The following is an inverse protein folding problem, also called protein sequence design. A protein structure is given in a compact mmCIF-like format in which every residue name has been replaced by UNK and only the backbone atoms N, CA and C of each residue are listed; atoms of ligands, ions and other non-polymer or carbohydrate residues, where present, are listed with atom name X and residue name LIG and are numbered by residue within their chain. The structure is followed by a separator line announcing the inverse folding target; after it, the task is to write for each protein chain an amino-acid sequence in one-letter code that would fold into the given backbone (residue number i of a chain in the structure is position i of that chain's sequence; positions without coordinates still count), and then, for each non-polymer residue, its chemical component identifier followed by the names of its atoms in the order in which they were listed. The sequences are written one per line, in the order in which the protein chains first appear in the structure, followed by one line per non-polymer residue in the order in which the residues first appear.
data_IF_207712545313
#
_entry.id   IF_207712545313
#
_cell.length_a   1.000
_cell.length_b   1.000
_cell.length_c   1.000
_cell.angle_alpha   90.00
_cell.angle_beta   90.00
_cell.angle_gamma   90.00
#
_symmetry.space_group_name_H-M   'P 1'
#
loop_
_entity.id
_entity.type
_entity.pdbx_description
1 polymer ?
#
# COMPACT_ATOMS: atom_id res chain seq x y z
N UNK A 1 -23.16 4.77 3.92
CA UNK A 1 -21.54 4.88 4.33
C UNK A 1 -20.90 5.19 3.39
N UNK A 2 -20.00 6.38 3.04
CA UNK A 2 -18.97 6.53 2.07
C UNK A 2 -17.76 5.48 2.34
N UNK A 3 -18.19 4.98 0.91
CA UNK A 3 -16.50 4.05 0.79
C UNK A 3 -15.57 4.94 0.70
N UNK A 4 -14.86 4.57 1.73
CA UNK A 4 -13.20 5.87 1.62
C UNK A 4 -12.63 5.43 0.31
N UNK A 5 -12.72 5.98 -0.72
CA UNK A 5 -11.58 5.94 -2.16
C UNK A 5 -10.13 6.00 -1.18
N UNK A 6 -9.83 4.77 -2.05
CA UNK A 6 -8.32 4.20 -1.54
C UNK A 6 -7.06 5.71 -2.20
N UNK A 7 -6.51 6.11 -0.44
CA UNK A 7 -5.67 6.96 -0.77
C UNK A 7 -4.49 6.83 -1.39
N UNK A 8 -4.16 5.58 -1.89
CA UNK A 8 -2.85 5.24 -2.48
C UNK A 8 -3.10 3.93 -2.49
N UNK A 9 -1.72 3.30 -2.96
CA UNK A 9 -1.18 1.98 -3.04
C UNK A 9 0.17 1.58 -2.99
N UNK A 10 0.45 0.11 -1.48
CA UNK A 10 1.59 -0.06 -1.68
C UNK A 10 1.86 -1.50 -2.57
N UNK A 11 2.73 -1.61 -3.17
CA UNK A 11 3.00 -2.79 -4.25
C UNK A 11 4.14 -3.13 -3.06
N UNK A 12 3.94 -4.57 -3.11
CA UNK A 12 5.33 -5.41 -2.28
C UNK A 12 5.71 -6.54 -3.20
N UNK A 13 6.65 -6.75 -3.16
CA UNK A 13 7.44 -7.82 -3.70
C UNK A 13 7.88 -8.71 -2.71
N UNK A 14 7.18 -10.03 -1.95
CA UNK A 14 7.63 -11.11 -1.25
C UNK A 14 8.79 -12.00 -1.61
N UNK A 15 9.47 -12.06 -0.84
CA UNK A 15 10.40 -13.37 -0.80
C UNK A 15 9.59 -14.68 -0.69
N UNK A 16 9.96 -15.63 -2.14
CA UNK A 16 9.37 -16.89 -2.24
C UNK A 16 7.90 -17.00 -3.20
N UNK A 17 7.49 -15.64 -3.04
CA UNK A 17 6.44 -15.42 -4.04
C UNK A 17 6.19 -15.25 -5.62
N UNK A 18 5.08 -15.46 -6.66
CA UNK A 18 5.87 -15.29 -7.63
C UNK A 18 5.09 -13.83 -8.20
N UNK A 19 3.89 -13.57 -7.38
CA UNK A 19 3.15 -12.15 -7.80
C UNK A 19 3.12 -11.21 -6.54
N UNK A 20 3.14 -10.29 -6.94
CA UNK A 20 3.51 -8.73 -6.55
C UNK A 20 1.99 -8.62 -5.63
N UNK A 21 2.14 -7.91 -4.17
CA UNK A 21 0.97 -7.79 -3.59
C UNK A 21 0.64 -6.07 -3.63
N UNK A 22 -0.54 -6.24 -4.14
CA UNK A 22 -1.26 -4.58 -4.52
C UNK A 22 -1.98 -4.44 -3.44
N UNK A 23 -1.89 -3.80 -2.05
CA UNK A 23 -2.30 -3.25 -0.97
C UNK A 23 -2.80 -1.81 -1.43
N UNK A 24 -4.46 -1.64 -1.15
CA UNK A 24 -5.31 -0.81 -1.39
C UNK A 24 -5.35 -0.02 -0.31
N UNK A 25 -4.59 1.65 0.07
CA UNK A 25 -4.29 1.92 1.61
C UNK A 25 -5.42 2.53 1.66
N UNK A 26 -5.88 2.63 2.70
CA UNK A 26 -7.36 3.54 3.49
C UNK A 26 -6.56 4.82 4.27
N UNK A 27 -5.86 4.56 4.61
CA UNK A 27 -4.76 5.77 5.32
C UNK A 27 -3.91 6.38 4.48
N UNK A 28 -2.96 7.16 4.62
CA UNK A 28 -2.40 7.90 4.45
C UNK A 28 -1.16 7.07 3.84
N UNK A 29 -0.96 7.34 2.44
CA UNK A 29 0.42 6.08 2.36
C UNK A 29 1.70 6.58 3.07
N UNK A 30 2.42 5.75 3.00
CA UNK A 30 3.51 5.91 4.03
C UNK A 30 4.75 6.33 2.87
N UNK A 31 5.96 7.20 3.17
CA UNK A 31 6.73 7.48 2.72
C UNK A 31 7.86 6.73 2.56
N UNK A 32 8.26 6.99 1.01
CA UNK A 32 9.69 5.74 0.83
C UNK A 32 10.81 5.53 1.97
N UNK A 33 10.53 6.57 2.93
CA UNK A 33 11.95 6.60 3.85
C UNK A 33 10.92 5.21 4.88
N UNK A 34 9.70 5.99 5.10
CA UNK A 34 9.16 4.72 6.31
C UNK A 34 8.78 3.13 5.94
N UNK A 35 8.93 3.27 4.89
CA UNK A 35 8.79 1.68 4.00
C UNK A 35 10.52 1.42 3.97
N UNK A 36 11.21 2.00 3.78
CA UNK A 36 12.74 1.55 3.83
C UNK A 36 12.87 1.23 5.27
N UNK A 37 12.75 2.07 6.26
CA UNK A 37 13.12 1.48 7.83
C UNK A 37 12.26 0.42 8.01
N UNK A 38 10.68 0.26 7.55
CA UNK A 38 10.23 -1.42 8.03
C UNK A 38 11.04 -2.16 7.15
N UNK A 39 11.28 -2.14 5.87
CA UNK A 39 12.36 -3.26 5.54
C UNK A 39 13.55 -3.43 6.34
N UNK A 40 14.76 -2.76 6.55
CA UNK A 40 15.95 -2.20 7.40
C UNK A 40 15.53 -3.01 8.73
N UNK A 41 14.74 -2.48 9.32
CA UNK A 41 14.26 -3.19 10.86
C UNK A 41 13.20 -4.44 10.83
N UNK A 42 13.30 -4.65 9.66
CA UNK A 42 12.65 -6.47 9.88
C UNK A 42 10.93 -6.13 10.87
N UNK A 43 10.80 -5.40 10.38
CA UNK A 43 9.57 -4.95 11.54
C UNK A 43 8.15 -5.97 10.80
N UNK A 44 7.14 -5.98 11.63
CA UNK A 44 5.96 -6.33 11.75
C UNK A 44 5.20 -4.66 11.59
N UNK A 45 4.47 -4.97 10.34
CA UNK A 45 3.57 -3.59 10.13
C UNK A 45 1.92 -3.74 10.16
N UNK A 46 1.07 -2.98 10.79
CA UNK A 46 -0.50 -2.57 10.60
C UNK A 46 -0.54 -1.64 9.89
N UNK A 47 -1.10 -2.21 8.25
CA UNK A 47 -1.61 -1.62 7.37
C UNK A 47 -2.99 -1.62 7.18
N UNK A 48 -3.73 -0.50 7.18
CA UNK A 48 -5.13 -0.51 6.51
C UNK A 48 -5.64 -0.58 5.61
N UNK A 49 -6.40 -1.78 4.99
CA UNK A 49 -6.53 -1.75 3.40
C UNK A 49 -7.81 -1.92 3.17
N UNK A 50 -8.09 -1.85 1.61
CA UNK A 50 -9.20 -3.21 1.19
C UNK A 50 -8.84 -3.32 0.16
N UNK A 51 -9.51 -4.65 -0.03
CA UNK A 51 -9.40 -5.33 -1.62
C UNK A 51 -10.40 -4.40 -2.64
N UNK A 52 -9.54 -4.95 -3.38
CA UNK A 52 -10.43 -4.25 -5.09
C UNK A 52 -12.21 -5.41 -5.34
N UNK A 53 -12.49 -4.32 -5.61
CA UNK A 53 -14.24 -4.78 -5.22
C UNK A 53 -14.84 -4.67 -4.04
N UNK A 54 -14.02 -4.88 -2.65
CA UNK A 54 -14.49 -5.03 -1.38
C UNK A 54 -14.57 -3.18 -0.83
N UNK A 55 -15.69 -2.71 -0.05
CA UNK A 55 -15.77 -1.68 0.17
C UNK A 55 -15.59 -1.30 1.74
N UNK A 56 -15.14 -2.44 2.58
CA UNK A 56 -14.36 -3.27 3.76
C UNK A 56 -13.13 -2.98 4.36
N UNK A 57 -13.00 -1.95 5.15
CA UNK A 57 -11.69 -1.53 5.17
C UNK A 57 -11.55 -2.70 6.44
N UNK A 58 -9.82 -3.63 6.41
CA UNK A 58 -9.33 -4.64 7.37
C UNK A 58 -8.27 -4.32 7.36
N UNK A 59 -7.18 -4.77 8.80
CA UNK A 59 -6.19 -4.29 9.01
C UNK A 59 -5.23 -5.93 8.44
N UNK A 60 -4.47 -5.68 7.45
CA UNK A 60 -3.47 -6.36 7.48
C UNK A 60 -1.84 -6.60 8.57
N UNK A 61 -1.42 -7.69 8.82
CA UNK A 61 0.00 -7.68 9.15
C UNK A 61 0.81 -8.03 8.06
N UNK A 62 1.41 -6.97 7.83
CA UNK A 62 2.57 -7.32 7.14
C UNK A 62 4.15 -7.37 7.48
N UNK A 63 4.49 -8.59 7.53
CA UNK A 63 6.15 -8.98 7.87
C UNK A 63 7.21 -8.90 6.96
N UNK A 64 7.85 -7.45 7.48
CA UNK A 64 9.09 -6.70 6.23
C UNK A 64 10.21 -7.29 6.05
N UNK A 65 9.95 -8.08 6.93
CA UNK A 65 11.34 -9.42 7.21
C UNK A 65 11.68 -10.27 5.60
N UNK A 66 10.39 -10.31 4.86
CA UNK A 66 10.04 -11.04 3.68
C UNK A 66 10.12 -9.81 2.56
N UNK A 67 10.07 -8.73 2.55
CA UNK A 67 9.73 -7.81 1.79
C UNK A 67 11.04 -7.48 0.93
N UNK A 68 11.62 -8.38 -0.43
CA UNK A 68 12.40 -8.11 -1.13
C UNK A 68 12.38 -6.50 -2.12
N UNK A 69 11.14 -6.29 -2.03
CA UNK A 69 10.67 -4.79 -2.75
C UNK A 69 9.59 -4.12 -2.76
N UNK A 70 9.54 -2.45 -2.56
CA UNK A 70 8.30 -2.15 -2.54
C UNK A 70 7.99 -0.82 -3.36
N UNK A 71 7.08 -0.39 -3.62
CA UNK A 71 6.36 0.81 -4.18
C UNK A 71 5.44 1.41 -3.57
N UNK A 72 5.49 2.89 -3.51
CA UNK A 72 4.28 3.83 -3.02
C UNK A 72 3.73 4.64 -3.80
N UNK A 73 2.72 4.03 -4.24
CA UNK A 73 1.81 4.87 -5.12
C UNK A 73 0.37 5.81 -4.57
N UNK A 74 0.91 7.17 -4.44
CA UNK A 74 -0.25 8.42 -3.84
C UNK A 74 -1.25 8.72 -4.95
N UNK A 75 -2.69 8.45 -4.45
CA UNK A 75 -3.68 8.33 -5.22
C UNK A 75 -3.35 10.17 -5.92
N UNK A 76 -3.61 9.82 -7.20
CA UNK A 76 -2.77 11.85 -7.71
C UNK A 76 -4.66 12.30 -7.08
N UNK A 77 -3.91 13.55 -6.36
CA UNK A 77 -4.94 14.56 -5.67
C UNK A 77 -5.84 15.08 -6.78
N UNK A 78 -6.45 15.18 -7.72
CA UNK A 78 -7.46 15.09 -8.93
C UNK A 78 -7.08 16.74 -9.49
N UNK A 79 -5.98 17.15 -9.91
CA UNK A 79 -6.08 18.20 -10.23
C UNK A 79 -6.12 18.27 -12.37
N UNK A 80 -7.07 18.42 -12.94
CA UNK A 80 -7.51 18.75 -14.22
C UNK A 80 -7.02 18.38 -15.38
N UNK A 81 -7.77 18.37 -16.77
CA UNK A 81 -7.62 17.69 -17.62
C UNK A 81 -6.58 17.97 -18.51
N UNK A 82 -5.90 17.24 -19.17
CA UNK A 82 -4.85 17.55 -20.53
C UNK A 82 -6.05 16.66 -21.25
N UNK A 83 -6.53 17.41 -22.27
CA UNK A 83 -7.16 17.06 -23.16
C UNK A 83 -5.38 16.30 -24.26
N UNK A 84 -5.98 15.63 -25.04
CA UNK A 84 -5.32 15.34 -26.22
C UNK A 84 -5.58 16.46 -27.42
#
# INVERSE_FOLDING_TARGET
MNASRPKGELHLRVAGHTTDWKLLLVDEPPTEDEVASWMQEKMVVRIRVTEQGSNEPHTLLVNFSLVVAARVLRAARGNRGVKF
#
